data_IF_601204674316
#
_entry.id   IF_601204674316
#
_cell.length_a   1.000
_cell.length_b   1.000
_cell.length_c   1.000
_cell.angle_alpha   90.00
_cell.angle_beta   90.00
_cell.angle_gamma   90.00
#
_symmetry.space_group_name_H-M   'P 1'
#
loop_
_entity.id
_entity.type
_entity.pdbx_description
1 polymer ?
#
# COMPACT_ATOMS: atom_id res chain seq x y z
N UNK A 1 -57.36 -70.53 20.86
CA UNK A 1 -56.45 -70.55 19.71
C UNK A 1 -55.84 -69.10 19.52
N UNK A 2 -54.74 -69.25 19.96
CA UNK A 2 -53.43 -68.20 19.81
C UNK A 2 -52.68 -68.24 18.78
N UNK A 3 -53.09 -66.89 17.67
CA UNK A 3 -52.27 -66.81 16.97
C UNK A 3 -50.97 -65.47 17.06
N UNK A 4 -49.89 -66.13 16.58
CA UNK A 4 -48.96 -65.70 16.71
C UNK A 4 -48.42 -64.78 15.74
N UNK A 5 -48.97 -63.56 15.87
CA UNK A 5 -48.32 -62.62 14.66
C UNK A 5 -46.46 -61.91 14.77
N UNK A 6 -45.67 -62.83 14.11
CA UNK A 6 -44.11 -62.17 14.36
C UNK A 6 -43.97 -61.47 13.03
N UNK A 7 -43.44 -60.29 13.65
CA UNK A 7 -43.29 -59.14 13.17
C UNK A 7 -41.94 -59.13 12.90
N UNK A 8 -41.30 -58.91 11.48
CA UNK A 8 -39.92 -59.18 10.90
C UNK A 8 -39.69 -57.53 10.27
N UNK A 9 -38.75 -57.13 11.42
CA UNK A 9 -38.22 -55.78 10.73
C UNK A 9 -36.80 -56.28 10.02
N UNK A 10 -37.19 -55.42 9.20
CA UNK A 10 -35.87 -54.99 8.10
C UNK A 10 -34.82 -53.92 8.38
N UNK A 11 -34.08 -54.49 9.25
CA UNK A 11 -32.34 -53.21 9.06
C UNK A 11 -32.07 -52.79 7.64
N UNK A 12 -32.35 -51.77 7.42
CA UNK A 12 -31.53 -51.08 6.35
C UNK A 12 -30.51 -50.29 6.49
N UNK A 13 -28.94 -51.27 6.23
CA UNK A 13 -27.99 -50.61 6.79
C UNK A 13 -27.69 -49.79 5.36
N UNK A 14 -27.55 -48.12 6.11
CA UNK A 14 -27.14 -47.08 4.91
C UNK A 14 -25.41 -47.04 4.49
N UNK A 15 -24.75 -47.60 3.55
CA UNK A 15 -23.99 -47.21 3.65
C UNK A 15 -23.56 -45.62 3.39
N UNK A 16 -23.64 -44.63 4.48
CA UNK A 16 -22.63 -43.45 3.85
C UNK A 16 -21.70 -43.30 3.14
N UNK A 17 -21.38 -43.26 2.17
CA UNK A 17 -20.25 -43.09 1.08
C UNK A 17 -19.11 -41.82 1.48
N UNK A 18 -18.52 -41.67 2.15
CA UNK A 18 -17.54 -40.42 2.91
C UNK A 18 -16.54 -40.04 1.34
N UNK A 19 -17.07 -38.76 0.91
CA UNK A 19 -16.54 -38.20 -0.06
C UNK A 19 -15.84 -37.15 0.13
N UNK A 20 -14.06 -37.90 0.50
CA UNK A 20 -12.97 -37.23 0.70
C UNK A 20 -12.89 -36.39 0.06
N UNK A 21 -13.15 -35.16 0.37
CA UNK A 21 -12.92 -33.83 -0.46
C UNK A 21 -11.67 -33.81 -0.33
N UNK A 22 -10.67 -33.44 -1.81
CA UNK A 22 -9.27 -33.22 -1.69
C UNK A 22 -8.60 -32.23 -0.17
N UNK A 23 -8.56 -32.31 0.56
CA UNK A 23 -7.59 -31.22 1.18
C UNK A 23 -6.84 -30.12 0.87
N UNK A 24 -7.46 -29.03 0.31
CA UNK A 24 -6.69 -28.04 -0.42
C UNK A 24 -5.21 -27.41 0.83
N UNK A 25 -4.10 -28.17 -0.32
CA UNK A 25 -2.74 -27.72 0.52
C UNK A 25 -2.89 -26.27 0.63
N UNK A 26 -2.56 -25.67 1.78
CA UNK A 26 -2.61 -24.37 1.99
C UNK A 26 -1.78 -23.69 0.96
N UNK A 27 -1.70 -23.29 -0.02
CA UNK A 27 -1.10 -22.45 -0.75
C UNK A 27 -0.10 -21.69 0.18
N UNK A 28 1.61 -22.00 -0.64
CA UNK A 28 2.38 -21.35 0.86
C UNK A 28 2.55 -19.95 0.90
N UNK A 29 2.37 -19.67 2.24
CA UNK A 29 1.83 -18.16 2.38
C UNK A 29 3.20 -17.47 1.53
N UNK A 30 2.86 -16.80 0.35
CA UNK A 30 3.52 -15.63 0.00
C UNK A 30 4.43 -14.40 1.03
N UNK A 31 5.96 -14.26 0.78
CA UNK A 31 6.27 -13.67 1.56
C UNK A 31 5.71 -12.34 1.52
N UNK A 32 5.47 -11.43 2.80
CA UNK A 32 5.20 -10.13 2.61
C UNK A 32 5.47 -9.40 3.88
N UNK A 33 5.76 -7.78 3.05
CA UNK A 33 6.35 -6.85 3.88
C UNK A 33 5.40 -5.88 4.09
N UNK A 34 4.60 -5.47 5.41
CA UNK A 34 3.93 -4.37 5.42
C UNK A 34 4.98 -2.99 6.19
N UNK A 35 3.95 -2.03 5.78
CA UNK A 35 4.15 -0.32 6.35
C UNK A 35 3.31 0.30 6.54
N UNK A 36 2.58 0.53 7.76
CA UNK A 36 1.33 1.20 8.75
C UNK A 36 2.15 2.37 8.87
N UNK A 37 1.33 3.65 8.34
CA UNK A 37 1.59 4.80 9.05
C UNK A 37 0.21 5.44 9.80
N UNK A 38 0.22 6.54 10.28
CA UNK A 38 -0.77 7.02 11.55
C UNK A 38 -0.16 8.53 11.55
N UNK A 39 -1.09 9.81 11.29
CA UNK A 39 -0.38 11.13 12.30
C UNK A 39 -1.83 11.63 11.50
N UNK A 40 -2.50 12.64 12.51
CA UNK A 40 -3.44 13.26 12.50
C UNK A 40 -2.85 14.53 12.05
N UNK A 41 -3.90 14.97 11.15
CA UNK A 41 -3.71 16.90 10.32
C UNK A 41 -3.18 16.58 9.12
N UNK A 42 -2.96 15.43 8.02
CA UNK A 42 -2.49 15.06 6.61
C UNK A 42 -3.50 14.91 5.93
N UNK A 43 -3.16 14.92 4.94
CA UNK A 43 -4.57 15.08 3.78
C UNK A 43 -4.72 13.12 3.71
N UNK A 44 -3.99 12.31 3.74
CA UNK A 44 -3.80 11.02 3.74
C UNK A 44 -3.90 10.91 5.49
N UNK A 45 -4.55 10.77 6.60
CA UNK A 45 -4.13 10.54 8.14
C UNK A 45 -3.55 9.13 8.36
N UNK A 46 -3.64 8.15 7.50
CA UNK A 46 -3.46 6.93 7.70
C UNK A 46 -3.38 5.91 6.58
N UNK A 47 -2.09 5.28 6.37
CA UNK A 47 -2.24 4.16 5.09
C UNK A 47 -1.59 2.80 5.70
N UNK A 48 -1.15 1.81 4.62
CA UNK A 48 -0.77 0.75 4.43
C UNK A 48 -0.01 0.95 3.43
N UNK A 49 1.07 0.25 3.68
CA UNK A 49 1.48 -0.52 2.48
C UNK A 49 1.84 -2.02 2.30
N UNK A 50 1.42 -2.78 1.19
CA UNK A 50 1.52 -4.13 1.71
C UNK A 50 2.59 -4.71 0.57
N UNK A 51 3.30 -4.96 0.51
CA UNK A 51 4.58 -5.79 -0.33
C UNK A 51 4.77 -7.09 -0.70
N UNK A 52 4.45 -7.68 -1.68
CA UNK A 52 4.73 -9.09 -1.96
C UNK A 52 6.23 -9.35 -2.50
N UNK A 53 6.72 -10.74 -2.12
CA UNK A 53 8.26 -10.50 -3.02
C UNK A 53 8.12 -10.69 -4.36
N UNK A 54 7.59 -11.23 -4.69
CA UNK A 54 6.83 -10.81 -6.26
C UNK A 54 6.96 -9.34 -7.13
N UNK A 55 7.18 -8.68 -6.05
CA UNK A 55 6.86 -6.92 -6.67
C UNK A 55 5.30 -6.67 -6.54
N UNK A 56 4.25 -7.50 -6.76
CA UNK A 56 2.64 -7.18 -6.31
C UNK A 56 2.76 -6.37 -4.76
N UNK A 57 1.82 -5.61 -4.63
CA UNK A 57 1.21 -5.29 -3.30
C UNK A 57 -0.22 -4.05 -3.76
N UNK A 58 -0.07 -3.87 -2.21
CA UNK A 58 -0.77 -2.71 -2.27
C UNK A 58 -0.82 -1.31 -1.51
N UNK A 59 -1.44 -0.02 -2.06
CA UNK A 59 -1.79 1.09 -1.21
C UNK A 59 -2.60 1.10 -0.47
N UNK A 60 -2.96 1.27 0.65
CA UNK A 60 -4.72 1.34 1.02
C UNK A 60 -4.65 2.19 2.18
N UNK A 61 -5.64 3.50 2.00
CA UNK A 61 -5.29 4.70 2.92
C UNK A 61 -7.12 5.19 2.88
N UNK A 62 -7.07 6.82 4.03
CA UNK A 62 -7.78 7.13 3.97
C UNK A 62 -7.80 8.99 3.82
N UNK A 63 -8.65 9.76 3.24
CA UNK A 63 -8.30 10.64 2.73
C UNK A 63 -9.32 11.39 4.01
N UNK A 64 -8.58 12.63 4.69
CA UNK A 64 -9.24 13.44 5.53
C UNK A 64 -9.86 13.41 4.99
N UNK A 65 -11.63 13.88 5.94
CA UNK A 65 -12.89 14.72 5.58
C UNK A 65 -12.57 16.13 5.00
N UNK A 66 -12.98 16.51 3.94
CA UNK A 66 -12.37 17.85 3.56
C UNK A 66 -13.49 18.79 4.51
N UNK A 67 -12.91 19.29 5.27
CA UNK A 67 -13.40 20.09 6.29
C UNK A 67 -13.75 21.60 5.47
N UNK A 68 -14.54 21.78 5.37
CA UNK A 68 -15.65 23.24 4.78
C UNK A 68 -15.50 23.94 6.30
N UNK A 69 -14.66 24.51 6.43
CA UNK A 69 -13.92 25.55 7.41
C UNK A 69 -14.88 25.20 8.96
N UNK A 70 -14.19 25.77 9.68
CA UNK A 70 -14.45 25.90 11.40
C UNK A 70 -16.28 25.79 11.73
N UNK A 71 -16.82 26.64 11.26
CA UNK A 71 -18.07 27.02 10.99
C UNK A 71 -18.74 25.70 10.14
N UNK A 72 -18.65 24.83 9.34
CA UNK A 72 -19.08 23.86 8.66
C UNK A 72 -18.77 22.85 9.52
N UNK A 73 -17.70 22.74 10.09
CA UNK A 73 -17.29 21.36 11.01
C UNK A 73 -18.23 21.84 12.04
N UNK A 74 -18.90 22.35 12.54
CA UNK A 74 -19.95 22.54 13.90
C UNK A 74 -21.71 22.17 13.64
N UNK A 75 -21.54 22.26 12.67
CA UNK A 75 -23.06 22.27 11.93
C UNK A 75 -23.27 20.91 10.92
N UNK A 76 -21.97 19.95 11.03
CA UNK A 76 -22.34 18.40 10.51
C UNK A 76 -21.98 17.53 10.78
N UNK A 77 -22.20 16.51 11.11
CA UNK A 77 -21.46 15.01 11.29
C UNK A 77 -19.81 14.66 10.70
N UNK A 78 -19.07 14.45 11.46
CA UNK A 78 -17.90 13.98 10.13
C UNK A 78 -17.84 13.10 9.34
N UNK A 79 -18.34 13.53 8.23
CA UNK A 79 -18.25 12.90 6.93
C UNK A 79 -16.95 11.44 7.10
N UNK A 80 -17.82 10.10 7.25
CA UNK A 80 -16.16 9.32 7.25
C UNK A 80 -15.03 9.80 6.05
N UNK A 81 -13.77 9.35 6.13
CA UNK A 81 -12.65 9.51 5.06
C UNK A 81 -13.09 8.89 4.05
N UNK A 82 -12.52 9.14 3.11
CA UNK A 82 -13.13 8.65 1.46
C UNK A 82 -11.54 7.47 0.90
N UNK A 83 -12.22 6.29 1.37
CA UNK A 83 -10.97 5.14 1.43
C UNK A 83 -10.41 5.17 -0.16
N UNK A 84 -9.06 4.57 -0.01
CA UNK A 84 -8.10 5.04 -0.83
C UNK A 84 -7.95 3.48 -1.03
N UNK A 85 -8.16 2.22 -2.07
CA UNK A 85 -7.49 1.39 -2.02
C UNK A 85 -7.14 1.33 -3.46
N UNK A 86 -5.57 0.74 -3.81
CA UNK A 86 -4.86 1.05 -5.25
C UNK A 86 -3.80 -0.18 -5.65
N UNK A 87 -3.67 -1.02 -6.43
CA UNK A 87 -2.64 -2.32 -6.82
C UNK A 87 -1.51 -1.19 -6.61
N UNK A 88 -0.23 -1.93 -6.21
CA UNK A 88 1.17 -1.10 -6.65
C UNK A 88 2.17 -2.52 -7.64
N UNK A 89 2.66 -1.94 -8.11
CA UNK A 89 3.97 -3.25 -8.69
C UNK A 89 4.97 -2.34 -8.45
N UNK A 90 6.34 -2.80 -7.46
CA UNK A 90 7.45 -2.35 -7.19
C UNK A 90 8.22 -2.93 -8.51
N UNK A 91 9.47 -1.99 -8.42
CA UNK A 91 10.74 -2.85 -9.37
C UNK A 91 11.82 -3.55 -8.46
N UNK A 92 12.17 -4.67 -9.73
CA UNK A 92 12.52 -5.33 -8.75
C UNK A 92 14.14 -5.19 -7.75
N UNK A 93 14.50 -3.84 -8.24
CA UNK A 93 15.99 -3.76 -7.00
C UNK A 93 15.32 -3.00 -5.07
N UNK A 94 13.92 -2.23 -5.54
CA UNK A 94 13.08 -1.68 -4.29
C UNK A 94 12.76 -3.09 -3.56
N UNK A 95 11.71 -4.28 -4.43
CA UNK A 95 11.56 -5.32 -3.70
C UNK A 95 12.83 -5.82 -2.73
N UNK A 96 13.79 -6.21 -3.44
CA UNK A 96 14.72 -6.83 -3.08
C UNK A 96 15.85 -6.00 -2.23
N UNK A 97 15.44 -4.86 -1.73
CA UNK A 97 16.04 -3.65 -0.96
C UNK A 97 14.86 -3.97 0.41
N UNK A 98 13.94 -4.05 0.23
CA UNK A 98 13.28 -3.97 1.29
C UNK A 98 13.18 -5.15 1.72
N UNK A 99 13.12 -6.94 1.25
CA UNK A 99 12.78 -7.63 2.10
C UNK A 99 14.31 -8.62 2.36
N UNK A 100 15.25 -7.65 1.93
CA UNK A 100 16.83 -7.96 2.32
C UNK A 100 17.24 -7.22 3.86
N UNK A 101 16.36 -6.12 3.61
CA UNK A 101 16.49 -5.34 4.84
C UNK A 101 15.40 -5.47 6.30
N UNK A 102 14.68 -6.20 5.83
CA UNK A 102 13.57 -7.06 6.38
C UNK A 102 14.21 -8.00 6.74
N UNK A 103 15.15 -8.92 6.53
CA UNK A 103 15.55 -9.97 6.88
C UNK A 103 16.58 -9.93 7.46
N UNK A 104 17.19 -9.06 7.58
CA UNK A 104 18.52 -8.12 8.12
C UNK A 104 18.52 -7.59 9.67
N UNK A 105 16.87 -7.60 10.03
CA UNK A 105 16.12 -6.80 11.37
C UNK A 105 15.76 -8.24 11.63
N UNK A 106 16.42 -9.10 11.50
CA UNK A 106 15.85 -10.26 12.61
C UNK A 106 14.12 -10.11 12.34
N UNK A 107 13.62 -9.66 10.80
CA UNK A 107 11.83 -10.25 10.06
C UNK A 107 11.22 -8.99 11.24
N UNK A 108 11.87 -8.00 11.69
CA UNK A 108 11.07 -7.10 12.72
C UNK A 108 11.07 -7.13 13.94
N UNK A 109 11.60 -8.00 14.85
CA UNK A 109 11.71 -8.59 16.07
C UNK A 109 12.88 -8.10 16.48
N UNK A 110 12.65 -6.58 16.51
CA UNK A 110 13.92 -5.82 17.28
C UNK A 110 13.21 -4.99 18.07
N UNK A 111 14.21 -3.96 18.98
CA UNK A 111 13.40 -2.47 19.25
C UNK A 111 13.30 -1.70 18.15
N UNK A 112 12.65 -0.89 17.69
CA UNK A 112 12.44 -0.23 16.41
C UNK A 112 12.60 1.17 17.10
N UNK A 113 12.12 1.47 18.12
CA UNK A 113 11.90 2.69 18.79
C UNK A 113 13.07 3.17 19.31
N UNK A 114 12.90 4.46 19.29
CA UNK A 114 14.10 5.28 19.84
C UNK A 114 13.70 5.43 21.57
N UNK A 115 15.08 5.29 22.21
CA UNK A 115 15.08 5.43 23.86
C UNK A 115 14.95 6.86 24.28
N UNK A 116 15.15 7.70 23.02
CA UNK A 116 15.49 9.29 23.13
C UNK A 116 14.11 10.15 24.03
N UNK A 117 14.33 11.17 24.98
CA UNK A 117 13.17 11.99 25.59
C UNK A 117 13.29 12.83 24.32
N UNK A 118 11.68 13.27 24.83
CA UNK A 118 10.87 14.45 23.85
C UNK A 118 11.24 14.81 22.45
N UNK A 119 11.12 13.66 21.82
CA UNK A 119 10.78 13.53 20.46
C UNK A 119 9.89 13.62 19.80
N UNK A 120 10.11 14.93 18.87
CA UNK A 120 8.51 15.32 18.23
C UNK A 120 7.98 14.36 17.50
N UNK A 121 6.66 14.42 17.50
CA UNK A 121 5.50 13.59 17.26
C UNK A 121 5.75 13.34 15.54
N UNK A 122 6.40 12.23 15.22
CA UNK A 122 6.56 12.22 13.34
C UNK A 122 5.45 11.33 12.64
N UNK A 123 4.35 10.98 13.71
CA UNK A 123 3.85 10.37 13.35
C UNK A 123 4.20 8.49 13.64
N UNK A 124 3.19 7.52 14.09
CA UNK A 124 3.07 6.35 14.51
C UNK A 124 3.51 5.52 13.30
N UNK A 125 4.62 4.80 12.84
CA UNK A 125 4.75 3.80 12.22
C UNK A 125 4.76 2.51 12.57
N UNK A 126 4.55 1.51 11.75
CA UNK A 126 4.93 0.12 12.20
C UNK A 126 4.99 -0.76 10.51
N UNK A 127 6.35 -1.56 10.60
CA UNK A 127 6.86 -2.33 10.28
C UNK A 127 6.34 -3.45 10.36
N UNK A 128 6.18 -4.92 9.29
CA UNK A 128 5.52 -6.03 9.84
C UNK A 128 5.95 -6.90 8.80
N UNK A 129 6.63 -8.27 8.92
CA UNK A 129 6.97 -9.16 8.18
C UNK A 129 6.39 -10.44 8.74
N UNK A 130 5.78 -11.35 7.63
CA UNK A 130 4.78 -12.47 7.34
C UNK A 130 5.53 -13.89 6.45
N UNK A 131 5.95 -14.72 6.40
CA UNK A 131 6.57 -15.32 5.42
C UNK A 131 6.91 -16.78 6.32
N UNK A 132 6.25 -18.44 5.76
CA UNK A 132 6.78 -19.68 6.29
C UNK A 132 8.45 -19.43 7.00
N UNK A 133 9.77 -18.28 6.41
CA UNK A 133 10.78 -18.13 6.78
C UNK A 133 10.66 -17.27 8.39
N UNK A 134 9.70 -16.70 8.92
CA UNK A 134 9.73 -16.10 9.50
C UNK A 134 8.34 -14.63 10.05
N UNK A 135 8.30 -14.40 11.17
CA UNK A 135 7.57 -13.09 11.02
C UNK A 135 7.81 -12.25 12.49
N UNK A 136 7.45 -11.29 12.31
CA UNK A 136 7.56 -10.23 13.24
C UNK A 136 7.01 -8.85 12.93
N UNK A 137 7.30 -7.97 13.49
CA UNK A 137 6.42 -6.72 13.88
C UNK A 137 7.19 -5.49 14.85
N UNK A 138 7.37 -4.41 14.38
CA UNK A 138 8.29 -3.20 15.75
C UNK A 138 7.30 -2.22 14.84
N UNK A 139 6.80 -1.58 15.93
CA UNK A 139 5.99 -0.11 15.91
C UNK A 139 6.98 1.43 17.22
N UNK A 140 6.85 2.67 16.07
CA UNK A 140 7.68 3.34 16.25
C UNK A 140 7.04 4.83 15.70
N UNK A 141 7.89 5.59 16.41
CA UNK A 141 7.66 7.24 15.98
C UNK A 141 8.70 7.61 15.00
N UNK A 142 9.76 6.98 16.03
CA UNK A 142 10.82 7.67 15.59
C UNK A 142 12.35 6.37 15.73
N UNK A 143 13.54 6.38 14.75
CA UNK A 143 14.52 5.48 15.12
C UNK A 143 15.26 5.60 14.69
N UNK A 144 16.57 5.09 15.54
CA UNK A 144 17.72 5.50 15.45
C UNK A 144 18.46 4.21 14.88
N UNK A 145 17.71 3.35 14.27
CA UNK A 145 18.15 2.27 13.79
C UNK A 145 18.21 2.88 12.15
N UNK A 146 19.53 3.04 11.56
CA UNK A 146 19.39 3.42 9.86
C UNK A 146 18.62 3.02 8.77
N UNK A 147 18.97 1.39 8.88
CA UNK A 147 18.17 0.35 8.33
C UNK A 147 16.51 0.92 8.70
N UNK A 148 16.06 0.95 9.15
CA UNK A 148 14.17 1.11 9.86
C UNK A 148 14.44 2.83 8.95
N UNK A 149 14.79 3.54 9.41
CA UNK A 149 14.85 5.14 8.16
C UNK A 149 14.73 5.23 7.37
N UNK A 150 15.98 4.20 7.13
CA UNK A 150 16.26 3.98 5.38
C UNK A 150 14.93 3.30 4.65
N UNK A 151 14.30 2.33 5.37
CA UNK A 151 13.16 1.74 5.11
C UNK A 151 11.83 2.51 5.24
N UNK A 152 11.83 3.42 6.00
CA UNK A 152 10.63 4.12 5.88
C UNK A 152 10.66 5.22 5.50
N UNK A 153 11.62 5.86 4.34
CA UNK A 153 11.77 6.46 3.63
C UNK A 153 11.35 6.11 2.90
N UNK A 154 11.75 4.66 2.22
CA UNK A 154 11.56 4.19 0.93
C UNK A 154 9.90 3.69 1.00
N UNK A 155 9.29 3.28 1.93
CA UNK A 155 7.76 3.37 2.34
C UNK A 155 6.73 4.92 2.27
N UNK A 156 7.35 5.76 2.61
CA UNK A 156 6.91 7.13 3.16
C UNK A 156 6.85 7.64 0.91
N UNK A 157 8.22 7.59 0.76
CA UNK A 157 8.29 7.71 -0.77
C UNK A 157 7.44 7.71 -1.93
N UNK A 158 7.24 5.61 -1.78
CA UNK A 158 6.17 5.22 -2.53
C UNK A 158 4.85 5.89 -2.41
N UNK A 159 4.12 6.02 -0.97
CA UNK A 159 2.88 6.47 -0.30
C UNK A 159 3.03 8.37 -0.88
N UNK A 160 3.90 9.32 -1.17
CA UNK A 160 3.72 10.37 -1.61
C UNK A 160 3.67 9.93 -2.98
N UNK A 161 4.31 9.20 -3.71
CA UNK A 161 4.04 8.98 -5.30
C UNK A 161 2.63 8.64 -5.70
N UNK A 162 2.44 7.62 -4.75
CA UNK A 162 0.65 7.08 -4.93
C UNK A 162 -0.45 8.30 -4.59
N UNK A 163 -0.01 9.16 -3.62
CA UNK A 163 -1.07 10.70 -3.32
C UNK A 163 -0.85 11.73 -4.16
N UNK A 164 0.48 11.69 -5.12
CA UNK A 164 0.10 12.67 -6.04
C UNK A 164 -0.13 12.11 -7.43
N UNK A 165 -0.50 10.78 -7.65
CA UNK A 165 -0.79 10.65 -8.96
C UNK A 165 -2.25 10.97 -8.62
N UNK A 166 -3.32 10.82 -7.53
CA UNK A 166 -4.35 11.24 -6.71
C UNK A 166 -4.44 12.54 -7.26
N UNK A 167 -3.69 13.73 -6.75
CA UNK A 167 -3.43 14.80 -7.11
C UNK A 167 -3.45 15.46 -8.23
N UNK A 168 -2.67 14.63 -9.21
CA UNK A 168 -2.69 14.73 -10.53
C UNK A 168 -3.80 14.24 -11.16
N UNK A 169 -4.70 13.24 -11.05
CA UNK A 169 -6.23 12.95 -11.27
C UNK A 169 -6.98 14.14 -10.90
N UNK A 170 -7.26 14.40 -9.74
CA UNK A 170 -7.86 15.83 -9.78
C UNK A 170 -7.65 17.12 -10.21
N UNK A 171 -5.97 17.58 -10.31
CA UNK A 171 -5.98 18.81 -10.67
C UNK A 171 -6.07 18.61 -12.41
N UNK A 172 -5.91 17.84 -13.07
CA UNK A 172 -6.56 17.40 -14.27
C UNK A 172 -8.26 17.44 -14.45
N UNK A 173 -8.60 17.13 -13.87
CA UNK A 173 -9.95 17.24 -14.02
C UNK A 173 -10.74 18.74 -13.16
N UNK A 174 -10.19 19.43 -12.85
CA UNK A 174 -10.81 20.78 -11.88
C UNK A 174 -9.80 21.84 -12.00
N UNK A 175 -8.65 21.21 -11.86
CA UNK A 175 -7.88 22.87 -11.83
C UNK A 175 -6.09 22.17 -12.85
N UNK A 176 -6.95 23.12 -14.15
CA UNK A 176 -5.61 22.17 -15.00
C UNK A 176 -4.42 23.39 -14.99
N UNK A 177 -4.83 24.40 -14.53
CA UNK A 177 -3.52 25.55 -14.58
C UNK A 177 -2.63 25.11 -12.66
N UNK A 178 -3.61 24.30 -11.92
CA UNK A 178 -2.47 23.82 -10.95
C UNK A 178 -1.77 22.65 -11.23
N UNK A 179 -1.75 21.79 -12.38
CA UNK A 179 -1.07 20.85 -13.12
C UNK A 179 0.53 21.61 -13.15
N UNK A 180 0.53 23.00 -13.78
CA UNK A 180 2.36 23.27 -13.91
C UNK A 180 2.84 23.19 -12.86
N UNK A 181 2.65 23.50 -11.93
CA UNK A 181 2.91 23.80 -10.17
C UNK A 181 3.62 22.30 -9.92
N UNK A 182 2.40 21.75 -9.49
CA UNK A 182 2.61 20.46 -9.16
C UNK A 182 3.61 19.55 -9.75
N UNK A 183 3.73 19.29 -11.66
CA UNK A 183 4.31 18.37 -11.60
C UNK A 183 6.05 19.37 -11.71
N UNK A 184 6.06 20.42 -11.59
CA UNK A 184 7.29 20.70 -11.00
C UNK A 184 7.80 20.29 -9.68
N UNK A 185 6.87 20.15 -8.37
CA UNK A 185 6.77 19.48 -7.33
C UNK A 185 7.31 18.04 -7.31
N UNK A 186 6.57 16.60 -8.20
CA UNK A 186 6.65 16.07 -8.36
C UNK A 186 8.20 15.23 -9.26
N UNK A 187 8.60 16.26 -10.29
CA UNK A 187 9.63 16.21 -10.85
C UNK A 187 10.74 16.66 -9.42
N UNK A 188 10.83 17.40 -8.89
CA UNK A 188 11.96 17.54 -7.64
C UNK A 188 11.90 16.65 -6.88
N UNK A 189 10.72 16.29 -5.99
CA UNK A 189 10.80 15.00 -5.17
C UNK A 189 11.00 14.06 -6.18
N UNK A 190 11.01 13.50 -7.90
CA UNK A 190 11.70 12.06 -7.96
C UNK A 190 12.92 12.29 -8.40
N UNK A 191 13.55 14.02 -8.26
CA UNK A 191 15.21 13.96 -8.36
C UNK A 191 15.80 13.29 -6.79
N UNK A 192 14.77 14.25 -5.78
CA UNK A 192 15.39 14.03 -4.44
C UNK A 192 15.21 12.74 -3.98
N UNK A 193 14.87 11.48 -4.53
CA UNK A 193 14.35 10.30 -4.24
C UNK A 193 13.16 10.26 -3.62
N UNK A 194 12.72 11.30 -2.76
CA UNK A 194 11.51 11.34 -2.26
C UNK A 194 9.80 11.17 -2.93
N UNK A 195 10.03 10.82 -4.21
CA UNK A 195 8.73 9.65 -4.69
C UNK A 195 9.80 8.68 -5.72
N UNK A 196 9.22 7.67 -5.03
CA UNK A 196 9.74 6.34 -5.67
C UNK A 196 8.64 5.52 -6.39
N UNK A 197 9.07 4.76 -7.09
CA UNK A 197 7.99 4.02 -8.36
C UNK A 197 6.77 4.42 -9.09
N UNK A 198 7.72 5.38 -9.40
CA UNK A 198 6.35 6.53 -10.33
C UNK A 198 5.77 5.31 -11.64
N UNK A 199 5.77 4.34 -12.01
CA UNK A 199 5.00 3.28 -12.73
C UNK A 199 3.97 3.60 -12.40
N UNK A 200 3.73 3.33 -11.19
CA UNK A 200 2.42 3.04 -10.51
C UNK A 200 1.57 3.93 -10.95
N UNK A 201 2.07 5.53 -11.34
CA UNK A 201 1.07 6.65 -11.85
C UNK A 201 0.97 6.57 -13.03
N UNK A 202 1.90 5.62 -14.13
CA UNK A 202 1.71 6.11 -15.06
C UNK A 202 0.49 6.21 -16.38
N UNK A 203 -0.59 5.75 -15.39
CA UNK A 203 -1.69 5.95 -16.20
C UNK A 203 -2.50 7.42 -15.88
N UNK A 204 -2.08 7.90 -15.12
CA UNK A 204 -2.62 9.73 -14.79
C UNK A 204 -1.31 10.16 -15.36
N UNK A 205 -0.30 10.41 -15.73
CA UNK A 205 0.51 10.95 -16.36
C UNK A 205 0.56 10.37 -18.03
N UNK A 206 -0.50 9.28 -18.32
CA UNK A 206 -0.44 8.95 -19.69
C UNK A 206 -1.42 10.14 -19.97
N UNK A 207 -2.58 9.89 -19.61
CA UNK A 207 -3.69 10.72 -19.09
C UNK A 207 -3.43 12.21 -19.84
N UNK A 208 -2.39 12.98 -18.92
CA UNK A 208 -1.85 14.20 -19.21
C UNK A 208 -1.46 14.64 -20.21
N UNK A 209 -0.46 13.59 -20.91
CA UNK A 209 0.10 13.77 -21.74
C UNK A 209 -0.72 13.36 -23.28
N UNK A 210 -1.84 12.75 -23.27
CA UNK A 210 -3.24 12.75 -23.97
C UNK A 210 -3.74 13.70 -24.26
N UNK A 211 -3.69 14.94 -23.39
CA UNK A 211 -5.08 15.79 -23.27
C UNK A 211 -4.41 17.49 -23.88
N UNK A 212 -4.37 17.37 -25.59
CA UNK A 212 -3.59 18.12 -26.41
C UNK A 212 -4.50 19.92 -25.71
N UNK A 213 -5.65 19.73 -24.72
CA UNK A 213 -5.94 20.98 -24.14
C UNK A 213 -5.14 21.33 -23.21
N UNK A 214 -4.20 20.78 -22.73
CA UNK A 214 -3.50 20.87 -21.65
C UNK A 214 -1.67 22.63 -22.24
N UNK A 215 -1.34 22.65 -21.57
CA UNK A 215 -0.32 23.40 -21.78
C UNK A 215 0.94 22.48 -22.45
N UNK A 216 1.79 22.47 -23.13
CA UNK A 216 2.46 21.86 -23.97
C UNK A 216 3.83 21.24 -23.22
N UNK A 217 3.97 22.40 -22.15
CA UNK A 217 5.15 22.03 -20.86
C UNK A 217 4.48 21.16 -19.74
N UNK A 218 3.59 21.11 -19.60
CA UNK A 218 2.76 20.05 -18.86
C UNK A 218 2.79 18.30 -19.02
N UNK A 219 2.23 18.36 -20.48
CA UNK A 219 2.60 17.07 -21.29
C UNK A 219 4.37 16.87 -21.29
N UNK A 220 5.06 17.57 -21.75
CA UNK A 220 6.35 17.18 -21.72
C UNK A 220 6.90 16.82 -20.23
N UNK A 221 6.71 17.79 -19.42
CA UNK A 221 6.80 17.44 -18.71
C UNK A 221 6.60 15.71 -17.80
N UNK A 222 5.21 15.38 -18.16
CA UNK A 222 4.48 13.28 -17.77
C UNK A 222 5.39 12.92 -18.69
N UNK A 223 5.43 13.03 -19.94
CA UNK A 223 5.89 12.11 -20.89
C UNK A 223 7.51 12.24 -20.35
N UNK A 224 8.05 12.96 -19.64
CA UNK A 224 9.75 12.96 -19.33
C UNK A 224 9.77 11.54 -17.42
N UNK A 225 8.88 11.99 -16.70
CA UNK A 225 8.56 11.20 -15.78
C UNK A 225 8.09 9.60 -16.45
N UNK A 226 6.99 9.57 -17.43
CA UNK A 226 6.95 8.12 -17.95
C UNK A 226 8.03 7.35 -18.43
N UNK A 227 9.07 8.17 -19.33
CA UNK A 227 10.22 7.73 -19.67
C UNK A 227 11.31 7.18 -18.80
N UNK A 228 11.33 7.86 -17.83
CA UNK A 228 12.45 7.37 -16.25
C UNK A 228 12.05 6.67 -15.64
N UNK A 229 9.77 6.26 -15.54
CA UNK A 229 9.02 4.97 -14.72
C UNK A 229 9.85 3.61 -15.89
N UNK A 230 9.76 3.65 -17.29
CA UNK A 230 10.23 3.14 -18.08
C UNK A 230 10.98 2.01 -18.52
N UNK A 231 12.21 3.54 -18.02
CA UNK A 231 13.76 2.68 -17.59
C UNK A 231 14.36 2.15 -16.68
N UNK A 232 13.52 2.55 -15.55
CA UNK A 232 14.30 1.88 -14.26
C UNK A 232 13.37 0.50 -14.65
N UNK A 233 12.22 0.32 -15.09
CA UNK A 233 11.57 -1.05 -15.16
C UNK A 233 12.46 -2.06 -16.08
N UNK A 234 13.41 -1.37 -17.18
CA UNK A 234 13.98 -2.18 -18.38
C UNK A 234 15.20 -3.08 -17.85
N UNK A 235 15.81 -1.98 -17.14
CA UNK A 235 17.20 -2.17 -15.86
C UNK A 235 17.22 -3.51 -15.42
N UNK A 236 15.95 -4.18 -14.93
CA UNK A 236 15.58 -5.20 -14.21
C UNK A 236 15.78 -6.69 -14.82
N UNK A 237 15.60 -6.67 -16.49
CA UNK A 237 15.91 -7.95 -17.31
C UNK A 237 17.17 -8.94 -17.81
#
# INVERSE_FOLDING_TARGET
>A
MKVHLVLLIAVATSCAAQTNSPSATPAAATPEVSFQFERAGLPVPKFTIVVHEDGTGTYRGEEAPVSGGARAAALQPASPGRPIDRPIKLSPPTVDAIFKTARSLDHFNIPCASKAKNIADTGKKTLSYSSPDGQGSCTYNYSENKSVTQLTETFQAIAFTMDEGRKLDFLHRYDRLGLYSEMDVLIHEVQEKRALEVGNIAPSLTSIVADEALMQKVRERAAKLLAQANDSGSKSN
#
